data_IF_633836223916
#
_entry.id   IF_633836223916
#
_cell.length_a   1.000
_cell.length_b   1.000
_cell.length_c   1.000
_cell.angle_alpha   90.00
_cell.angle_beta   90.00
_cell.angle_gamma   90.00
#
_symmetry.space_group_name_H-M   'P 1'
#
loop_
_entity.id
_entity.type
_entity.pdbx_description
1 polymer ?
#
# COMPACT_ATOMS: atom_id res chain seq x y z
N UNK A 1 18.33 -11.14 12.79
CA UNK A 1 17.38 -9.80 12.21
C UNK A 1 18.47 -9.08 12.51
N UNK A 2 19.58 -8.42 12.02
CA UNK A 2 20.33 -7.29 12.32
C UNK A 2 19.73 -6.09 12.35
N UNK A 3 19.70 -5.70 13.47
CA UNK A 3 18.91 -4.34 13.54
C UNK A 3 20.17 -3.63 13.30
N UNK A 4 20.18 -2.41 12.29
CA UNK A 4 21.17 -1.57 11.34
C UNK A 4 20.64 -0.13 12.71
N UNK A 5 21.55 0.44 13.06
CA UNK A 5 21.47 1.49 14.49
C UNK A 5 21.77 2.71 13.19
N UNK A 6 21.05 3.79 13.05
CA UNK A 6 21.23 5.06 12.14
C UNK A 6 21.80 6.05 13.01
N UNK A 7 22.99 5.84 12.71
CA UNK A 7 24.25 6.80 13.84
C UNK A 7 25.03 8.06 13.15
N UNK A 8 24.74 7.82 11.62
CA UNK A 8 25.09 8.82 11.11
C UNK A 8 24.41 10.10 10.87
N UNK A 9 25.02 11.06 10.73
CA UNK A 9 24.33 12.82 10.42
C UNK A 9 24.62 13.43 9.37
N UNK A 10 23.27 13.68 8.49
CA UNK A 10 23.78 14.26 7.07
C UNK A 10 22.95 15.58 7.36
N UNK A 11 23.54 16.93 7.17
CA UNK A 11 23.43 17.72 7.39
C UNK A 11 23.04 18.82 6.26
N UNK A 12 22.33 19.35 5.56
CA UNK A 12 22.57 20.46 4.51
C UNK A 12 21.74 22.02 4.89
N UNK A 13 22.18 23.17 4.32
CA UNK A 13 21.74 23.95 4.78
C UNK A 13 20.23 24.52 3.36
N UNK A 14 19.25 24.44 3.56
CA UNK A 14 18.35 24.90 2.86
C UNK A 14 17.56 26.64 3.04
N UNK A 15 16.85 27.26 1.87
CA UNK A 15 16.69 28.31 2.02
C UNK A 15 15.09 28.32 2.54
N UNK A 16 14.46 29.27 2.80
CA UNK A 16 13.34 29.29 3.30
C UNK A 16 12.56 28.72 2.38
N UNK A 17 12.45 29.01 1.40
CA UNK A 17 11.44 28.56 -0.45
C UNK A 17 11.63 26.96 -0.14
N UNK A 18 12.75 26.74 0.04
CA UNK A 18 13.34 25.18 -0.21
C UNK A 18 12.55 24.43 0.96
N UNK A 19 12.57 25.07 2.46
CA UNK A 19 11.91 24.37 3.46
C UNK A 19 10.75 24.56 3.64
N UNK A 20 10.25 25.03 3.18
CA UNK A 20 8.48 25.36 2.66
C UNK A 20 7.73 24.18 1.80
N UNK A 21 8.45 23.50 0.96
CA UNK A 21 8.83 22.72 -0.22
C UNK A 21 8.69 21.63 0.39
N UNK A 22 9.52 21.35 1.27
CA UNK A 22 9.91 19.80 1.69
C UNK A 22 9.03 19.44 2.27
N UNK A 23 8.84 20.54 3.49
CA UNK A 23 7.46 19.92 4.46
C UNK A 23 6.20 19.98 4.02
N UNK A 24 5.90 20.78 2.84
CA UNK A 24 4.99 20.40 2.00
C UNK A 24 4.87 18.95 1.59
N UNK A 25 5.56 18.41 0.96
CA UNK A 25 5.93 17.42 0.20
C UNK A 25 5.90 15.83 1.50
N UNK A 26 6.46 16.40 2.47
CA UNK A 26 6.62 15.26 3.69
C UNK A 26 5.41 15.20 4.74
N UNK A 27 4.20 16.54 4.63
CA UNK A 27 2.86 16.40 4.78
C UNK A 27 2.23 15.64 3.94
N UNK A 28 2.18 15.26 2.53
CA UNK A 28 1.86 14.33 1.57
C UNK A 28 2.30 13.00 1.46
N UNK A 29 3.20 13.08 2.32
CA UNK A 29 3.52 11.31 2.00
C UNK A 29 3.26 10.19 3.10
N UNK A 30 2.76 11.01 4.37
CA UNK A 30 2.65 10.30 5.73
C UNK A 30 3.91 9.99 6.41
N UNK A 31 4.99 10.47 5.74
CA UNK A 31 6.23 10.10 6.84
C UNK A 31 6.79 11.19 7.48
N UNK A 32 7.74 10.49 7.81
CA UNK A 32 8.14 11.82 9.11
C UNK A 32 9.34 12.09 8.31
N UNK A 33 10.10 13.38 8.41
CA UNK A 33 10.78 14.59 7.58
C UNK A 33 11.78 13.46 7.16
N UNK A 34 12.82 13.01 8.36
CA UNK A 34 13.88 12.19 8.34
C UNK A 34 13.63 10.81 7.50
N UNK A 35 12.15 10.24 7.30
CA UNK A 35 11.96 9.04 6.74
C UNK A 35 11.73 9.23 4.98
N UNK A 36 11.10 10.51 4.51
CA UNK A 36 10.86 11.30 3.47
C UNK A 36 12.02 11.18 2.94
N UNK A 37 13.04 12.13 3.92
CA UNK A 37 14.40 12.90 3.15
C UNK A 37 15.24 11.48 3.01
N UNK A 38 15.76 10.39 3.38
CA UNK A 38 16.18 9.31 3.39
C UNK A 38 15.62 8.51 2.17
N UNK A 39 14.54 8.66 2.12
CA UNK A 39 13.74 7.30 1.04
C UNK A 39 13.57 8.75 -0.35
N UNK A 40 13.61 9.51 -0.44
CA UNK A 40 13.91 10.13 -1.68
C UNK A 40 15.50 10.72 -1.99
N UNK A 41 16.24 10.18 -1.12
CA UNK A 41 17.43 10.54 -1.56
C UNK A 41 18.41 9.15 -1.79
N UNK A 42 17.53 7.73 -1.48
CA UNK A 42 18.11 6.81 -1.45
C UNK A 42 17.29 5.99 -2.95
N UNK A 43 16.58 7.43 -4.01
CA UNK A 43 15.99 6.72 -4.92
C UNK A 43 14.86 6.05 -4.63
N UNK A 44 14.20 6.12 -3.60
CA UNK A 44 12.53 4.82 -3.04
C UNK A 44 11.51 5.91 -3.69
N UNK A 45 10.67 5.16 -4.41
CA UNK A 45 9.78 5.79 -4.94
C UNK A 45 8.56 6.13 -3.81
N UNK A 46 8.63 6.95 -3.28
CA UNK A 46 7.27 7.46 -2.28
C UNK A 46 6.06 7.55 -2.90
N UNK A 47 5.40 6.68 -2.88
CA UNK A 47 3.94 6.18 -3.01
C UNK A 47 3.17 6.62 -2.03
N UNK A 48 1.83 7.25 -1.84
CA UNK A 48 0.99 7.21 -1.16
C UNK A 48 -0.67 7.04 -1.44
N UNK A 49 -1.06 6.18 -0.89
CA UNK A 49 -2.32 5.59 -1.54
C UNK A 49 -3.56 5.78 -0.79
N UNK A 50 -4.46 7.38 -0.87
CA UNK A 50 -4.80 7.67 0.38
C UNK A 50 -6.01 7.01 0.84
N UNK A 51 -6.83 5.86 0.17
CA UNK A 51 -7.72 5.47 0.35
C UNK A 51 -7.59 4.03 0.41
N UNK A 52 -6.27 3.45 0.66
CA UNK A 52 -6.09 1.88 1.01
C UNK A 52 -6.60 1.05 2.11
N UNK A 53 -7.39 1.89 3.34
CA UNK A 53 -7.89 1.71 4.31
C UNK A 53 -9.14 1.16 3.99
N UNK A 54 -9.77 2.26 3.43
CA UNK A 54 -11.72 1.58 2.84
C UNK A 54 -11.66 0.59 1.48
N UNK A 55 -10.65 0.66 0.87
CA UNK A 55 -10.20 -0.63 -0.07
C UNK A 55 -10.06 -1.86 0.81
N UNK A 56 -9.83 -1.80 1.72
CA UNK A 56 -8.89 -3.25 2.65
C UNK A 56 -10.33 -3.51 3.37
N UNK A 57 -11.34 -2.89 4.03
CA UNK A 57 -12.16 -2.64 4.62
C UNK A 57 -13.41 -2.87 4.02
N UNK A 58 -13.40 -2.98 2.40
CA UNK A 58 -14.27 -3.53 1.21
C UNK A 58 -14.05 -5.03 1.04
N UNK A 59 -12.51 -5.59 0.86
CA UNK A 59 -12.19 -6.55 0.66
C UNK A 59 -12.40 -7.25 1.29
N UNK A 60 -12.49 -6.88 3.05
CA UNK A 60 -12.71 -7.77 3.85
C UNK A 60 -14.07 -7.75 4.45
N UNK A 61 -15.25 -7.04 3.84
CA UNK A 61 -16.56 -7.27 3.92
C UNK A 61 -17.19 -8.55 2.28
N UNK A 62 -16.62 -8.38 1.36
CA UNK A 62 -16.59 -9.54 0.52
C UNK A 62 -16.11 -10.66 0.99
N UNK A 63 -14.62 -11.24 1.85
CA UNK A 63 -13.92 -12.11 2.22
C UNK A 63 -15.19 -12.57 3.01
N UNK A 64 -15.74 -12.36 3.82
CA UNK A 64 -16.51 -12.11 4.73
C UNK A 64 -17.70 -12.97 4.54
N UNK A 65 -18.74 -12.53 3.66
CA UNK A 65 -19.67 -12.46 2.91
C UNK A 65 -19.31 -13.74 1.72
N UNK A 66 -18.55 -14.12 1.92
CA UNK A 66 -17.81 -14.97 1.07
C UNK A 66 -17.86 -16.59 1.97
N UNK A 67 -17.53 -16.55 3.20
CA UNK A 67 -17.51 -16.75 3.96
C UNK A 67 -18.84 -17.79 4.62
N UNK A 68 -19.62 -16.69 4.90
CA UNK A 68 -21.01 -17.10 5.13
C UNK A 68 -21.85 -17.45 4.26
N UNK A 69 -21.59 -17.19 2.77
CA UNK A 69 -22.31 -18.34 2.13
C UNK A 69 -21.69 -19.99 1.60
N UNK A 70 -20.32 -19.71 2.14
CA UNK A 70 -19.55 -20.82 2.32
C UNK A 70 -20.33 -21.91 3.05
N UNK A 71 -20.54 -21.58 4.41
CA UNK A 71 -21.46 -21.98 5.44
C UNK A 71 -22.74 -22.33 4.93
N UNK A 72 -23.29 -21.45 4.26
CA UNK A 72 -24.88 -22.06 4.13
C UNK A 72 -24.75 -23.08 3.01
N UNK A 73 -24.27 -22.76 2.58
CA UNK A 73 -23.82 -23.93 1.40
C UNK A 73 -23.37 -25.16 1.93
N UNK A 74 -22.52 -25.34 2.74
CA UNK A 74 -22.32 -26.50 3.70
C UNK A 74 -23.20 -26.95 4.84
N UNK A 75 -24.21 -26.30 5.53
CA UNK A 75 -25.34 -26.79 5.91
C UNK A 75 -26.90 -26.78 5.23
N UNK A 76 -26.54 -27.01 3.49
CA UNK A 76 -27.67 -27.51 2.80
C UNK A 76 -28.85 -26.28 2.78
N UNK A 77 -28.68 -25.36 3.53
CA UNK A 77 -29.53 -24.24 3.91
C UNK A 77 -29.29 -22.95 2.06
N UNK A 78 -28.68 -23.47 1.06
CA UNK A 78 -28.47 -23.16 -0.19
C UNK A 78 -27.59 -24.01 -0.87
N UNK A 79 -28.44 -23.94 -2.38
CA UNK A 79 -27.31 -24.46 -3.40
C UNK A 79 -26.36 -23.26 -3.55
N UNK A 80 -24.89 -23.83 -3.73
CA UNK A 80 -23.77 -23.23 -4.26
C UNK A 80 -23.82 -22.12 -5.14
N UNK A 81 -23.70 -20.64 -4.66
CA UNK A 81 -23.27 -19.73 -6.23
C UNK A 81 -22.52 -20.02 -6.55
N UNK A 82 -22.54 -19.80 -8.40
CA UNK A 82 -21.40 -19.35 -9.03
C UNK A 82 -21.19 -18.12 -8.86
N UNK A 83 -19.51 -18.40 -8.36
CA UNK A 83 -18.83 -16.91 -7.65
C UNK A 83 -17.21 -16.70 -8.79
N UNK A 84 -17.62 -17.87 -9.79
CA UNK A 84 -16.50 -17.88 -10.86
C UNK A 84 -15.76 -15.99 -11.48
N UNK A 85 -17.37 -15.36 -11.26
CA UNK A 85 -17.04 -13.47 -11.89
C UNK A 85 -16.18 -12.95 -10.93
N UNK A 86 -16.68 -13.46 -9.70
CA UNK A 86 -15.91 -12.67 -8.23
C UNK A 86 -14.41 -13.43 -8.30
N UNK A 87 -14.27 -14.04 -8.41
CA UNK A 87 -13.05 -14.64 -8.21
C UNK A 87 -12.19 -13.81 -9.43
N UNK A 88 -12.61 -14.02 -10.18
CA UNK A 88 -12.11 -13.25 -11.38
C UNK A 88 -11.36 -11.42 -11.07
N UNK A 89 -12.32 -10.74 -10.72
CA UNK A 89 -12.19 -9.86 -10.15
C UNK A 89 -11.49 -9.55 -9.32
N UNK A 90 -11.28 -10.49 -8.37
CA UNK A 90 -10.40 -10.49 -7.12
C UNK A 90 -8.50 -10.92 -7.68
N UNK A 91 -8.73 -11.78 -8.71
CA UNK A 91 -7.87 -12.04 -9.46
C UNK A 91 -7.04 -10.87 -10.47
N UNK A 92 -8.20 -9.80 -10.84
CA UNK A 92 -6.92 -9.04 -11.63
C UNK A 92 -7.12 -7.80 -10.89
N UNK A 93 -7.65 -7.46 -9.46
CA UNK A 93 -7.22 -6.77 -8.65
C UNK A 93 -5.87 -7.00 -8.26
N UNK A 94 -5.76 -8.38 -7.62
CA UNK A 94 -4.13 -8.61 -7.34
C UNK A 94 -3.54 -8.42 -8.19
N UNK A 95 -3.37 -8.83 -9.40
CA UNK A 95 -2.40 -8.10 -10.88
C UNK A 95 -2.27 -6.81 -10.74
N UNK A 96 -3.11 -6.16 -10.21
CA UNK A 96 -2.80 -4.81 -10.43
C UNK A 96 -1.66 -4.41 -9.12
N UNK A 97 -2.17 -4.89 -8.06
CA UNK A 97 -1.59 -4.45 -7.24
C UNK A 97 -0.11 -5.08 -7.29
N UNK A 98 0.27 -5.77 -7.64
CA UNK A 98 1.18 -6.47 -8.27
C UNK A 98 2.30 -5.62 -8.93
N UNK A 99 1.21 -5.15 -9.78
CA UNK A 99 2.15 -4.27 -11.29
C UNK A 99 2.56 -3.09 -10.31
N UNK A 100 1.53 -2.50 -9.48
CA UNK A 100 1.83 -1.30 -8.51
C UNK A 100 3.18 -1.69 -8.10
N UNK A 101 3.56 -2.44 -7.21
CA UNK A 101 4.41 -3.29 -6.29
C UNK A 101 5.67 -2.90 -7.26
N UNK A 102 5.78 -3.36 -8.39
CA UNK A 102 7.16 -3.99 -9.38
C UNK A 102 7.28 -2.59 -10.06
N UNK A 103 6.86 -1.26 -10.32
CA UNK A 103 6.67 -0.09 -10.50
C UNK A 103 7.33 0.64 -9.75
N UNK A 104 7.19 0.21 -8.19
CA UNK A 104 8.51 0.61 -7.53
C UNK A 104 9.94 -0.06 -7.31
N UNK A 105 9.97 -1.43 -7.74
CA UNK A 105 11.04 -1.73 -7.87
C UNK A 105 11.90 -1.74 -9.34
N UNK A 106 11.54 -0.98 -9.86
CA UNK A 106 12.38 -1.27 -11.68
C UNK A 106 12.82 0.52 -11.38
N UNK A 107 12.32 1.44 -10.84
CA UNK A 107 13.70 2.53 -10.10
C UNK A 107 15.26 2.13 -9.68
N UNK A 108 15.25 1.01 -9.99
CA UNK A 108 16.68 0.43 -9.10
C UNK A 108 17.74 0.21 -10.72
N UNK A 109 17.50 0.15 -11.96
CA UNK A 109 18.60 0.25 -12.51
C UNK A 109 19.07 1.45 -13.31
#
# INVERSE_FOLDING_TARGET
MVIENKTIRISFRVSEREHTKIVNKVNRSNLSLSQYLRSSSLDKNIVVIEDFKNFSKELKAIGNNLNQLNVLCHQGKITCPDISITRKKVEEIWELLNLLMDQTKKSKD
#
